data_IF_812332973164
#
_entry.id   IF_812332973164
#
_cell.length_a   1.000
_cell.length_b   1.000
_cell.length_c   1.000
_cell.angle_alpha   90.00
_cell.angle_beta   90.00
_cell.angle_gamma   90.00
#
_symmetry.space_group_name_H-M   'P 1'
#
loop_
_entity.id
_entity.type
_entity.pdbx_description
1 polymer ?
#
# COMPACT_ATOMS: atom_id res chain seq x y z
N UNK A 1 2.27 3.61 6.60
CA UNK A 1 1.44 4.61 6.29
C UNK A 1 0.12 3.86 6.21
N UNK A 2 -1.22 4.39 6.31
CA UNK A 2 -2.56 3.35 5.63
C UNK A 2 -2.53 2.23 6.16
N UNK A 3 -1.56 2.03 6.88
CA UNK A 3 -1.49 0.79 7.53
C UNK A 3 -1.83 0.22 9.06
N UNK A 4 -1.20 1.08 9.52
CA UNK A 4 -1.17 1.32 11.30
C UNK A 4 -2.60 2.22 11.57
N UNK A 5 -3.28 2.71 10.92
CA UNK A 5 -4.67 3.30 11.13
C UNK A 5 -5.70 2.30 10.61
N UNK A 6 -5.56 1.25 10.05
CA UNK A 6 -6.21 0.42 9.56
C UNK A 6 -7.23 -0.37 10.47
N UNK A 7 -7.92 -0.14 10.78
CA UNK A 7 -9.83 -0.68 11.17
C UNK A 7 -9.52 -1.91 11.12
N UNK A 8 -9.06 -2.79 10.04
CA UNK A 8 -9.22 -4.27 9.48
C UNK A 8 -8.06 -5.08 10.24
N UNK A 9 -7.04 -4.09 11.00
CA UNK A 9 -5.79 -4.69 11.69
C UNK A 9 -6.02 -5.82 12.84
N UNK A 10 -5.67 -6.86 12.33
CA UNK A 10 -5.64 -8.30 13.24
C UNK A 10 -5.00 -8.29 14.53
N UNK A 11 -4.90 -6.85 15.58
CA UNK A 11 -4.13 -6.91 16.58
C UNK A 11 -5.11 -6.72 17.97
N UNK A 12 -4.62 -7.49 19.15
CA UNK A 12 -5.02 -7.02 20.26
C UNK A 12 -5.27 -5.48 20.58
N UNK A 13 -6.56 -4.59 20.76
CA UNK A 13 -7.24 -3.60 20.90
C UNK A 13 -6.23 -2.62 21.52
N UNK A 14 -5.27 -3.08 22.40
CA UNK A 14 -4.30 -2.59 23.75
C UNK A 14 -3.36 -2.07 22.55
N UNK A 15 -2.84 -2.58 21.64
CA UNK A 15 -1.86 -1.93 20.79
C UNK A 15 -2.29 -1.14 19.79
N UNK A 16 -3.94 -0.97 19.30
CA UNK A 16 -4.53 0.16 18.49
C UNK A 16 -3.51 1.62 18.60
N UNK A 17 -4.27 2.12 20.40
CA UNK A 17 -3.17 3.56 20.56
C UNK A 17 -2.01 3.35 20.48
N UNK A 18 -0.90 2.51 20.43
CA UNK A 18 0.44 2.89 20.13
C UNK A 18 0.73 2.68 19.21
N UNK A 19 0.02 2.08 18.06
CA UNK A 19 0.38 1.68 16.86
C UNK A 19 -0.38 3.33 15.88
N UNK A 20 -1.47 3.57 16.80
CA UNK A 20 -2.03 5.52 16.41
C UNK A 20 -0.26 6.27 16.50
N UNK A 21 0.30 5.92 17.53
CA UNK A 21 1.21 6.61 18.04
C UNK A 21 2.37 6.32 16.90
N UNK A 22 3.02 5.52 17.05
CA UNK A 22 3.58 5.31 15.51
C UNK A 22 3.79 5.74 14.56
N UNK A 23 2.11 5.71 14.12
CA UNK A 23 1.59 6.52 12.74
C UNK A 23 2.24 7.20 13.05
N UNK A 24 2.14 8.66 13.71
CA UNK A 24 2.51 9.76 13.58
C UNK A 24 3.65 10.39 14.29
N UNK A 25 4.45 8.91 14.58
CA UNK A 25 5.76 9.52 14.48
C UNK A 25 6.74 9.50 13.65
N UNK A 26 6.29 8.54 12.17
CA UNK A 26 6.97 8.02 11.21
C UNK A 26 7.18 9.18 10.48
N UNK A 27 6.73 10.46 10.37
CA UNK A 27 6.91 11.38 9.64
C UNK A 27 8.07 12.40 10.31
N UNK A 28 7.76 12.42 11.52
CA UNK A 28 9.18 13.32 12.33
C UNK A 28 10.41 12.55 12.24
N UNK A 29 10.67 10.98 12.42
CA UNK A 29 11.97 10.17 12.12
C UNK A 29 12.44 10.37 11.03
N UNK A 30 11.18 10.31 9.75
CA UNK A 30 12.16 10.55 8.57
C UNK A 30 12.63 12.19 8.16
N UNK A 31 11.83 12.72 8.80
CA UNK A 31 12.74 14.07 9.36
C UNK A 31 14.30 14.42 9.77
N UNK A 32 14.09 13.72 10.91
CA UNK A 32 14.89 13.48 11.10
C UNK A 32 16.40 12.98 10.99
N UNK A 33 16.40 11.97 10.48
CA UNK A 33 16.86 11.03 9.38
C UNK A 33 17.64 12.52 8.11
N UNK A 34 16.55 13.19 7.88
CA UNK A 34 16.92 13.77 6.86
C UNK A 34 17.73 15.37 7.31
N UNK A 35 17.59 15.63 8.58
CA UNK A 35 18.41 16.74 9.23
C UNK A 35 19.77 15.81 9.71
N UNK A 36 19.77 14.62 10.11
CA UNK A 36 21.01 13.76 10.45
C UNK A 36 21.89 14.01 9.26
N UNK A 37 21.31 14.06 7.99
CA UNK A 37 22.31 13.58 6.56
C UNK A 37 22.41 15.14 6.43
N UNK A 38 22.35 16.18 7.30
CA UNK A 38 22.79 17.14 6.77
C UNK A 38 22.13 18.47 5.94
N UNK A 39 21.20 17.87 5.92
CA UNK A 39 19.61 18.94 4.84
C UNK A 39 19.50 20.07 5.76
N UNK A 40 19.64 21.01 4.89
CA UNK A 40 19.34 22.70 5.28
C UNK A 40 17.62 22.65 5.95
N UNK A 41 17.84 23.08 6.87
CA UNK A 41 16.57 23.63 7.45
C UNK A 41 15.20 24.13 6.53
N UNK A 42 15.53 25.17 6.00
CA UNK A 42 14.86 25.26 4.56
C UNK A 42 14.18 24.36 3.83
N UNK A 43 14.96 23.38 3.45
CA UNK A 43 14.19 22.07 2.75
C UNK A 43 13.47 21.18 3.90
N UNK A 44 14.09 21.07 4.50
CA UNK A 44 13.43 20.56 5.94
C UNK A 44 11.70 21.02 6.15
N UNK A 45 11.64 22.01 5.80
CA UNK A 45 9.96 22.52 5.91
C UNK A 45 9.32 22.34 4.75
N UNK A 46 10.00 22.01 3.12
CA UNK A 46 9.72 21.80 2.12
C UNK A 46 9.25 20.24 2.14
N UNK A 47 10.19 19.60 2.75
CA UNK A 47 10.02 17.82 3.10
C UNK A 47 8.62 17.54 3.85
N UNK A 48 8.78 18.49 5.15
CA UNK A 48 7.34 18.24 5.91
C UNK A 48 6.09 18.54 5.51
N UNK A 49 6.27 19.74 4.55
CA UNK A 49 4.79 20.02 3.60
C UNK A 49 4.79 18.84 2.82
N UNK A 50 5.67 18.52 1.98
CA UNK A 50 5.57 17.27 0.98
C UNK A 50 4.74 15.82 1.24
N UNK A 51 5.35 15.63 2.81
CA UNK A 51 4.97 14.38 3.44
C UNK A 51 3.51 14.79 4.02
N UNK A 52 3.74 15.99 4.44
CA UNK A 52 1.78 16.21 4.86
C UNK A 52 1.04 15.82 3.52
N UNK A 53 1.19 16.84 2.20
CA UNK A 53 0.45 16.69 0.91
C UNK A 53 0.17 15.05 0.84
N UNK A 54 1.42 14.56 0.72
CA UNK A 54 0.99 13.31 0.22
C UNK A 54 0.39 12.35 1.14
N UNK A 55 0.30 12.76 2.21
CA UNK A 55 -0.45 11.96 3.25
C UNK A 55 -2.38 12.15 3.07
N UNK A 56 -2.18 13.10 2.62
CA UNK A 56 -3.51 13.72 2.16
C UNK A 56 -4.36 13.54 1.14
N UNK A 57 -3.36 13.14 -0.13
CA UNK A 57 -3.28 12.67 -1.39
C UNK A 57 -4.09 11.12 -1.59
N UNK A 58 -2.96 10.64 -0.46
CA UNK A 58 -3.30 8.85 -0.26
C UNK A 58 -4.85 8.60 0.57
N UNK A 59 -5.02 9.56 1.63
CA UNK A 59 -6.42 9.41 2.10
C UNK A 59 -7.42 9.32 1.52
N UNK A 60 -7.67 10.59 0.33
CA UNK A 60 -8.59 11.22 -0.82
C UNK A 60 -8.49 10.26 -2.20
N UNK A 61 -7.63 9.35 -2.47
CA UNK A 61 -7.37 8.15 -3.42
C UNK A 61 -7.85 7.02 -2.96
N UNK A 62 -8.31 6.66 -1.50
CA UNK A 62 -8.31 5.37 -1.10
C UNK A 62 -9.58 4.51 -1.82
N UNK A 63 -10.49 5.71 -1.65
CA UNK A 63 -12.13 4.95 -2.19
C UNK A 63 -11.90 4.55 -3.64
N UNK A 64 -11.27 5.44 -4.25
CA UNK A 64 -11.20 5.20 -5.55
C UNK A 64 -10.42 3.99 -5.86
N UNK A 65 -9.39 4.09 -5.27
CA UNK A 65 -8.36 2.85 -5.50
C UNK A 65 -9.66 1.67 -5.18
N UNK A 66 -10.18 1.63 -4.13
CA UNK A 66 -11.01 0.51 -3.29
C UNK A 66 -12.12 -0.09 -4.69
N UNK A 67 -13.03 1.48 -4.78
CA UNK A 67 -13.74 0.98 -6.10
C UNK A 67 -13.21 0.25 -7.28
N UNK A 68 -12.29 1.09 -7.70
CA UNK A 68 -11.51 0.32 -9.03
C UNK A 68 -11.09 -1.23 -9.05
N UNK A 69 -10.41 -1.34 -7.90
CA UNK A 69 -10.16 -2.76 -7.12
C UNK A 69 -11.29 -4.02 -7.26
N UNK A 70 -12.71 -3.23 -6.43
CA UNK A 70 -13.88 -4.15 -6.68
C UNK A 70 -14.46 -4.42 -8.30
N UNK A 71 -14.37 -3.50 -8.84
CA UNK A 71 -14.67 -3.66 -10.08
C UNK A 71 -13.45 -4.62 -11.53
N UNK A 72 -12.36 -4.67 -10.66
CA UNK A 72 -11.68 -5.49 -11.54
C UNK A 72 -11.86 -6.76 -11.39
N UNK A 73 -11.97 -7.09 -10.30
CA UNK A 73 -11.97 -8.56 -9.36
C UNK A 73 -13.28 -8.98 -9.26
N UNK A 74 -14.70 -8.37 -9.50
CA UNK A 74 -15.90 -8.75 -10.03
C UNK A 74 -16.06 -8.68 -11.45
N UNK A 75 -15.27 -8.26 -12.36
CA UNK A 75 -15.12 -8.82 -13.51
C UNK A 75 -14.95 -10.17 -14.19
N UNK A 76 -14.33 -10.68 -13.56
CA UNK A 76 -14.02 -12.51 -13.66
C UNK A 76 -14.88 -13.37 -13.03
N UNK A 77 -15.75 -12.86 -11.97
CA UNK A 77 -16.44 -13.34 -10.90
C UNK A 77 -17.25 -12.62 -10.21
N UNK A 78 -18.38 -13.26 -9.20
CA UNK A 78 -18.99 -12.52 -8.08
C UNK A 78 -18.00 -12.70 -6.94
N UNK A 79 -18.14 -11.61 -6.57
CA UNK A 79 -17.00 -11.11 -5.10
C UNK A 79 -18.11 -12.14 -4.66
N UNK A 80 -16.84 -12.66 -3.50
CA UNK A 80 -17.78 -13.60 -2.02
C UNK A 80 -16.55 -12.87 -0.89
N UNK A 81 -16.96 -13.22 0.64
CA UNK A 81 -16.39 -12.21 2.05
C UNK A 81 -14.82 -12.35 1.83
N UNK A 82 -14.27 -13.55 1.09
CA UNK A 82 -12.83 -13.89 1.15
C UNK A 82 -12.31 -12.90 0.38
N UNK A 83 -12.74 -12.42 -1.22
CA UNK A 83 -12.38 -11.30 -2.01
C UNK A 83 -12.28 -10.08 -1.70
N UNK A 84 -13.79 -9.54 -0.77
CA UNK A 84 -13.89 -8.29 -0.08
C UNK A 84 -12.78 -8.34 0.94
N UNK A 85 -12.36 -8.63 1.50
CA UNK A 85 -11.28 -8.90 2.92
C UNK A 85 -9.61 -8.59 1.74
N UNK A 86 -9.53 -9.79 0.85
CA UNK A 86 -8.20 -9.77 0.39
C UNK A 86 -8.12 -8.57 -0.22
N UNK A 87 -9.17 -7.49 -0.62
CA UNK A 87 -9.18 -6.52 -1.21
C UNK A 87 -8.93 -5.31 -0.57
N UNK A 88 -9.59 -5.33 0.56
CA UNK A 88 -9.29 -4.68 1.80
C UNK A 88 -8.13 -4.55 2.27
N UNK A 89 -7.61 -5.91 2.35
CA UNK A 89 -6.00 -6.42 3.21
C UNK A 89 -4.87 -5.17 2.26
N UNK A 90 -4.76 -5.53 0.83
CA UNK A 90 -3.92 -4.62 0.01
C UNK A 90 -4.15 -3.17 -0.45
N UNK A 91 -5.43 -2.51 -0.09
CA UNK A 91 -5.83 -1.45 -0.51
C UNK A 91 -4.38 -0.29 0.13
N UNK A 92 -4.23 -0.86 1.22
CA UNK A 92 -2.81 0.22 1.59
C UNK A 92 -1.95 0.93 0.84
N UNK A 93 -1.35 -0.55 0.14
CA UNK A 93 -0.10 -0.58 -0.98
C UNK A 93 -0.73 -0.52 -2.58
N UNK A 94 -1.84 -0.65 -2.51
CA UNK A 94 -2.37 -0.40 -3.93
C UNK A 94 -2.81 1.47 -3.93
N UNK A 95 -2.99 1.67 -2.80
CA UNK A 95 -3.31 3.49 -3.38
C UNK A 95 -2.00 3.87 -3.27
N UNK A 96 -0.59 3.33 -2.76
CA UNK A 96 0.47 3.96 -2.45
C UNK A 96 0.71 3.92 -4.22
N UNK A 97 0.72 2.41 -4.49
CA UNK A 97 1.51 2.14 -5.66
C UNK A 97 0.84 2.90 -7.07
N UNK A 98 -0.63 3.26 -7.02
CA UNK A 98 -1.41 3.91 -8.12
C UNK A 98 -0.92 5.68 -7.54
N UNK A 99 -0.56 5.97 -6.69
CA UNK A 99 0.17 7.64 -6.65
C UNK A 99 1.31 7.70 -6.57
N UNK A 100 2.20 6.61 -6.39
CA UNK A 100 3.93 6.18 -6.78
C UNK A 100 4.22 6.56 -8.37
N UNK A 101 2.85 5.69 -8.89
CA UNK A 101 3.21 5.32 -10.69
C UNK A 101 2.68 6.68 -11.08
N UNK A 102 1.80 7.53 -10.34
CA UNK A 102 0.83 8.83 -11.63
C UNK A 102 2.08 9.96 -10.90
N UNK A 103 2.94 9.74 -10.10
CA UNK A 103 4.13 10.62 -9.88
C UNK A 103 4.76 10.95 -10.54
N UNK A 104 5.64 9.45 -10.60
CA UNK A 104 6.77 9.03 -11.91
C UNK A 104 6.45 9.24 -12.86
N UNK A 105 5.42 8.95 -13.50
CA UNK A 105 4.98 9.18 -15.09
C UNK A 105 4.22 10.65 -15.34
N UNK A 106 4.22 11.63 -13.80
CA UNK A 106 3.86 12.54 -13.98
C UNK A 106 2.33 12.91 -14.65
N UNK A 107 1.69 12.20 -14.24
CA UNK A 107 0.05 11.87 -14.41
C UNK A 107 -0.08 11.57 -15.53
N UNK A 108 0.96 10.89 -16.68
CA UNK A 108 0.63 10.51 -18.31
C UNK A 108 0.92 9.43 -18.58
N UNK A 109 -0.56 8.22 -17.78
CA UNK A 109 0.11 7.47 -17.75
C UNK A 109 -1.35 6.76 -17.49
N UNK A 110 -1.79 5.62 -18.41
CA UNK A 110 -2.92 4.43 -18.45
C UNK A 110 -2.72 3.61 -17.01
N UNK A 111 -2.27 3.50 -16.23
CA UNK A 111 -2.26 2.76 -15.21
C UNK A 111 -1.59 1.23 -15.67
N UNK A 112 -1.70 0.98 -17.04
CA UNK A 112 -1.45 -0.32 -17.89
C UNK A 112 0.00 -0.40 -18.33
N UNK A 113 0.90 0.00 -18.09
CA UNK A 113 2.69 -0.02 -17.98
C UNK A 113 2.80 -0.82 -17.55
N UNK A 114 4.35 -1.54 -17.64
CA UNK A 114 5.54 -2.53 -17.40
C UNK A 114 6.05 -1.45 -15.78
N UNK A 115 5.91 -0.34 -15.45
CA UNK A 115 6.06 0.17 -14.49
C UNK A 115 5.40 0.27 -13.48
N UNK A 116 4.49 0.00 -13.69
CA UNK A 116 3.23 0.29 -12.36
C UNK A 116 2.95 -1.34 -11.92
N UNK A 117 3.05 -2.21 -12.56
CA UNK A 117 3.32 -3.72 -12.75
C UNK A 117 4.83 -3.91 -11.41
N UNK A 118 5.87 -3.34 -11.84
CA UNK A 118 6.50 -3.35 -11.01
C UNK A 118 7.00 -2.50 -9.71
N UNK A 119 6.56 -2.03 -9.65
CA UNK A 119 6.12 -0.70 -8.52
C UNK A 119 5.11 -1.56 -7.56
N UNK A 120 4.22 -1.88 -8.01
CA UNK A 120 3.01 -2.61 -7.50
C UNK A 120 3.32 -4.21 -7.21
N UNK A 121 3.68 -4.94 -7.56
CA UNK A 121 5.00 -6.05 -6.81
C UNK A 121 5.78 -6.01 -6.29
N UNK A 122 6.25 -5.03 -6.13
CA UNK A 122 7.22 -4.84 -4.97
C UNK A 122 7.15 -4.03 -4.16
N UNK A 123 5.69 -3.14 -4.07
CA UNK A 123 5.29 -2.82 -2.49
C UNK A 123 4.51 -3.33 -2.32
N UNK A 124 4.13 -4.44 -3.04
CA UNK A 124 3.25 -5.80 -2.42
C UNK A 124 3.48 -6.39 -1.64
N UNK A 125 4.66 -7.09 -2.16
CA UNK A 125 5.77 -7.77 -1.37
C UNK A 125 6.28 -7.31 -0.06
N UNK A 126 6.52 -6.09 -0.17
CA UNK A 126 7.20 -5.53 1.31
C UNK A 126 6.33 -4.92 2.32
N UNK A 127 5.05 -4.73 1.56
CA UNK A 127 3.56 -4.49 2.61
C UNK A 127 3.33 -5.93 3.37
N UNK A 128 3.53 -7.11 2.45
CA UNK A 128 3.55 -8.22 3.44
C UNK A 128 3.97 -8.75 4.42
N UNK A 129 5.28 -8.48 3.93
CA UNK A 129 6.37 -9.00 4.92
C UNK A 129 6.88 -8.05 6.08
N UNK A 130 5.54 -7.14 6.21
CA UNK A 130 5.33 -5.95 6.97
C UNK A 130 4.33 -6.23 7.79
N UNK A 131 3.22 -6.32 7.57
CA UNK A 131 1.81 -6.80 7.84
C UNK A 131 1.50 -7.59 8.46
N UNK A 132 1.82 -8.57 8.00
CA UNK A 132 2.06 -10.38 8.52
C UNK A 132 2.65 -10.40 9.57
N UNK A 133 3.65 -10.46 10.07
CA UNK A 133 4.40 -10.26 10.91
C UNK A 133 3.34 -9.55 12.07
N UNK A 134 3.60 -7.94 11.97
CA UNK A 134 2.47 -7.32 12.91
C UNK A 134 1.43 -7.68 13.10
N UNK A 135 0.42 -8.68 12.84
CA UNK A 135 -1.09 -9.39 12.92
C UNK A 135 -0.17 -10.45 13.64
N UNK A 136 0.80 -10.76 14.08
CA UNK A 136 1.33 -12.20 14.72
C UNK A 136 1.10 -13.22 13.53
N UNK A 137 1.04 -13.00 12.47
CA UNK A 137 1.15 -14.10 11.35
C UNK A 137 2.68 -14.91 11.18
N UNK A 138 2.42 -15.72 10.75
CA UNK A 138 3.87 -16.11 9.86
C UNK A 138 4.05 -16.28 8.03
N UNK A 139 4.50 -16.01 7.69
CA UNK A 139 5.30 -15.73 6.36
C UNK A 139 5.62 -16.98 6.08
N UNK A 140 4.39 -17.78 5.69
CA UNK A 140 4.92 -19.08 5.06
C UNK A 140 5.20 -19.40 3.30
N UNK A 141 6.50 -20.27 3.45
CA UNK A 141 6.71 -20.33 1.75
C UNK A 141 5.91 -20.60 0.49
N UNK A 142 4.62 -21.08 1.01
CA UNK A 142 3.30 -20.96 0.41
C UNK A 142 2.36 -20.07 0.32
N UNK A 143 2.36 -19.31 1.47
CA UNK A 143 1.90 -17.47 1.44
C UNK A 143 2.14 -16.95 0.44
N UNK A 144 3.22 -16.88 0.19
CA UNK A 144 4.84 -15.94 -0.54
C UNK A 144 4.34 -16.37 -2.14
N UNK A 145 3.93 -17.39 -2.21
CA UNK A 145 3.99 -18.36 -4.29
C UNK A 145 2.32 -17.82 -4.44
N UNK A 146 1.51 -17.83 -3.23
CA UNK A 146 -0.35 -17.63 -3.81
C UNK A 146 -0.34 -16.35 -3.90
N UNK A 147 0.14 -15.47 -3.11
CA UNK A 147 0.13 -13.90 -3.38
C UNK A 147 1.00 -13.37 -5.23
N UNK A 148 2.25 -14.29 -5.10
CA UNK A 148 2.78 -13.61 -6.60
C UNK A 148 1.99 -14.22 -7.80
N UNK A 149 1.20 -15.43 -7.67
CA UNK A 149 0.00 -15.99 -8.29
C UNK A 149 -1.13 -15.44 -8.94
N UNK A 150 -2.26 -15.04 -7.70
CA UNK A 150 -2.91 -14.44 -8.47
C UNK A 150 -2.97 -13.37 -9.43
N UNK A 151 -2.00 -12.46 -9.62
CA UNK A 151 -1.83 -11.95 -10.75
C UNK A 151 -1.53 -12.51 -11.84
N UNK A 152 -0.92 -13.41 -12.16
CA UNK A 152 -0.14 -14.32 -13.48
C UNK A 152 -1.36 -15.02 -13.89
N UNK A 153 -2.47 -15.94 -12.85
CA UNK A 153 -3.79 -16.56 -12.99
C UNK A 153 -4.51 -15.78 -14.16
N UNK A 154 -4.78 -14.67 -14.54
CA UNK A 154 -5.48 -13.99 -15.18
C UNK A 154 -4.87 -13.85 -17.06
N UNK A 155 -3.65 -13.93 -16.98
CA UNK A 155 -2.58 -13.85 -18.34
C UNK A 155 -2.48 -15.36 -18.62
N UNK A 156 -2.97 -16.71 -18.22
CA UNK A 156 -2.69 -17.98 -18.52
C UNK A 156 -3.86 -18.46 -18.67
N UNK A 157 -4.86 -18.04 -18.42
CA UNK A 157 -6.51 -18.27 -18.89
C UNK A 157 -6.58 -17.91 -19.91
N UNK A 158 -6.08 -16.64 -21.01
CA UNK A 158 -6.24 -15.70 -22.14
C UNK A 158 -5.77 -16.99 -23.12
N UNK A 159 -4.96 -17.89 -23.24
CA UNK A 159 -4.44 -18.64 -23.88
C UNK A 159 -5.01 -20.20 -24.24
N UNK A 160 -6.19 -20.22 -23.66
CA UNK A 160 -7.43 -21.54 -23.82
C UNK A 160 -8.26 -21.12 -24.20
#
# INVERSE_FOLDING_TARGET
MLTLESPELRIPEELREYYLLVKDQIPKAHLDYLREMGIEKKYLVDWERLIDMRYQEYNEDKPKAREAFMELESKDKELNSQDILDIQLLLPVQTVAVGCHHHICRQKTEGRDELFKLVHKKLCRAYIEFRVPLEGGKITRFGRIRMGLRHLVNRALKKT
#
